data_IF_700649610742
#
_entry.id   IF_700649610742
#
_cell.length_a   1.000
_cell.length_b   1.000
_cell.length_c   1.000
_cell.angle_alpha   90.00
_cell.angle_beta   90.00
_cell.angle_gamma   90.00
#
_symmetry.space_group_name_H-M   'P 1'
#
loop_
_entity.id
_entity.type
_entity.pdbx_description
1 polymer ?
#
# COMPACT_ATOMS: atom_id res chain seq x y z
N UNK A 1 19.10 4.09 13.07
CA UNK A 1 19.37 3.36 14.61
C UNK A 1 18.53 2.16 14.63
N UNK A 2 17.31 1.93 15.03
CA UNK A 2 16.44 0.86 15.32
C UNK A 2 16.70 -0.05 14.23
N UNK A 3 17.01 0.21 13.30
CA UNK A 3 16.79 -0.74 11.72
C UNK A 3 18.26 -1.80 11.84
N UNK A 4 19.39 -0.53 12.37
CA UNK A 4 20.85 -1.16 12.61
C UNK A 4 20.84 -1.81 13.42
N UNK A 5 20.25 -2.09 14.76
CA UNK A 5 20.37 -2.91 16.03
C UNK A 5 19.79 -3.93 15.94
N UNK A 6 17.99 -3.62 14.77
CA UNK A 6 17.77 -4.90 14.19
C UNK A 6 18.70 -5.90 13.45
N UNK A 7 19.05 -5.57 12.81
CA UNK A 7 20.25 -6.20 11.94
C UNK A 7 21.58 -6.91 12.85
N UNK A 8 21.70 -6.63 13.65
CA UNK A 8 22.97 -6.45 14.24
C UNK A 8 22.98 -7.48 15.57
N UNK A 9 21.53 -7.29 15.86
CA UNK A 9 21.11 -8.75 16.83
C UNK A 9 20.80 -9.96 16.46
N UNK A 10 21.14 -10.74 15.14
CA UNK A 10 21.34 -11.63 14.47
C UNK A 10 20.15 -12.77 14.96
N UNK A 11 18.93 -12.31 15.21
CA UNK A 11 17.82 -13.06 15.72
C UNK A 11 16.83 -12.86 14.49
N UNK A 12 16.29 -13.50 14.06
CA UNK A 12 15.66 -13.61 12.52
C UNK A 12 14.96 -12.08 12.55
N UNK A 13 15.56 -11.41 12.18
CA UNK A 13 15.53 -9.73 12.09
C UNK A 13 13.99 -9.15 11.48
N UNK A 14 13.53 -10.51 10.39
CA UNK A 14 12.05 -9.86 9.96
C UNK A 14 10.61 -10.11 11.31
N UNK A 15 11.04 -10.41 12.49
CA UNK A 15 9.92 -10.97 13.41
C UNK A 15 9.88 -9.23 13.93
N UNK A 16 11.47 -8.46 14.22
CA UNK A 16 10.78 -7.55 14.81
C UNK A 16 11.17 -5.96 14.11
N UNK A 17 10.90 -5.99 12.81
CA UNK A 17 10.94 -4.89 11.68
C UNK A 17 10.08 -4.62 10.63
N UNK A 18 8.78 -3.98 10.76
CA UNK A 18 7.92 -4.07 9.24
C UNK A 18 9.01 -2.71 8.90
N UNK A 19 9.35 -3.25 7.40
CA UNK A 19 9.75 -2.41 6.08
C UNK A 19 9.23 -1.13 6.12
N UNK A 20 9.77 0.34 6.16
CA UNK A 20 9.21 1.45 6.38
C UNK A 20 8.54 2.06 5.30
N UNK A 21 8.61 1.40 4.47
CA UNK A 21 7.47 0.91 2.77
C UNK A 21 5.88 0.64 3.01
N UNK A 22 6.29 -0.74 3.72
CA UNK A 22 4.84 -1.60 4.15
C UNK A 22 4.41 -0.77 5.54
N UNK A 23 4.90 0.12 5.95
CA UNK A 23 4.33 0.35 6.99
C UNK A 23 3.52 1.79 6.90
N UNK A 24 4.12 2.61 6.06
CA UNK A 24 3.83 3.93 5.21
C UNK A 24 2.78 3.35 4.36
N UNK A 25 2.19 2.30 3.67
CA UNK A 25 0.96 1.97 3.00
C UNK A 25 -0.13 1.39 4.24
N UNK A 26 0.53 1.03 5.23
CA UNK A 26 -0.32 0.73 6.12
C UNK A 26 -0.97 1.90 7.22
N UNK A 27 -0.23 2.57 6.89
CA UNK A 27 -0.17 3.77 7.92
C UNK A 27 -0.87 4.76 7.18
N UNK A 28 -0.84 5.41 6.03
CA UNK A 28 -1.55 6.13 5.35
C UNK A 28 -3.33 5.35 4.75
N UNK A 29 -3.40 4.21 5.01
CA UNK A 29 -4.96 3.90 4.94
C UNK A 29 -5.62 4.28 5.84
N UNK A 30 -4.95 3.38 7.76
CA UNK A 30 -5.40 3.38 8.39
C UNK A 30 -5.82 4.98 8.79
N UNK A 31 -5.10 5.86 8.31
CA UNK A 31 -5.13 7.55 8.86
C UNK A 31 -5.89 7.93 8.01
N UNK A 32 -7.09 6.84 6.84
CA UNK A 32 -8.10 7.56 6.24
C UNK A 32 -9.25 7.73 6.94
N UNK A 33 -8.88 7.14 8.08
CA UNK A 33 -10.19 7.13 9.47
C UNK A 33 -10.11 8.59 9.95
N UNK A 34 -11.17 9.65 9.58
CA UNK A 34 -11.12 10.53 10.63
C UNK A 34 -11.58 10.77 12.23
N UNK A 35 -12.10 9.37 13.19
CA UNK A 35 -11.74 9.68 14.20
C UNK A 35 -10.99 8.83 14.57
N UNK A 36 -9.82 8.77 14.23
CA UNK A 36 -8.86 7.65 15.14
C UNK A 36 -8.49 8.74 16.25
N UNK A 37 -8.73 7.95 17.41
CA UNK A 37 -8.33 8.80 19.44
C UNK A 37 -7.94 7.46 19.79
N UNK A 38 -7.38 6.26 19.16
CA UNK A 38 -6.84 4.85 19.90
C UNK A 38 -6.54 4.07 18.61
N UNK A 39 -5.36 3.67 19.37
CA UNK A 39 -4.49 2.56 18.05
C UNK A 39 -3.85 1.56 18.79
N UNK A 40 -4.29 0.33 18.43
CA UNK A 40 -3.22 -1.10 18.91
C UNK A 40 -2.96 -1.65 18.12
N UNK A 41 -1.40 -2.44 18.45
CA UNK A 41 -0.63 -3.40 17.78
C UNK A 41 -0.75 -4.62 18.46
N UNK A 42 -1.10 -5.92 18.44
CA UNK A 42 -0.86 -6.54 19.16
C UNK A 42 0.54 -7.56 19.22
N UNK A 43 1.34 -7.18 17.96
CA UNK A 43 2.30 -7.59 17.94
C UNK A 43 3.46 -6.05 18.20
N UNK A 44 3.90 -5.55 18.82
CA UNK A 44 3.90 -4.16 18.54
C UNK A 44 5.59 -4.01 18.24
N UNK A 45 6.17 -5.24 18.34
CA UNK A 45 7.90 -5.06 18.23
C UNK A 45 8.30 -4.02 18.84
N UNK A 46 9.23 -2.76 17.82
CA UNK A 46 9.98 -1.64 18.01
C UNK A 46 8.56 -0.85 18.41
N UNK A 47 7.27 -0.54 17.87
CA UNK A 47 6.07 0.53 18.00
C UNK A 47 6.61 1.51 16.65
N UNK A 48 7.30 1.22 15.63
CA UNK A 48 7.56 1.46 14.92
C UNK A 48 6.29 2.03 14.15
N UNK A 49 5.35 1.28 13.96
CA UNK A 49 4.44 0.80 12.99
C UNK A 49 3.41 1.87 13.83
N UNK A 50 3.07 2.10 14.76
CA UNK A 50 2.18 2.79 15.86
C UNK A 50 2.87 4.47 15.69
N UNK A 51 4.17 4.83 15.28
CA UNK A 51 4.51 6.12 15.57
C UNK A 51 4.99 6.30 13.63
N UNK A 52 4.76 5.35 13.10
CA UNK A 52 4.03 5.89 11.34
C UNK A 52 2.71 6.14 11.33
N UNK A 53 1.82 5.48 12.00
CA UNK A 53 0.50 6.09 11.68
C UNK A 53 -0.05 7.31 12.74
N UNK A 54 1.04 7.55 13.79
CA UNK A 54 0.51 8.60 14.05
C UNK A 54 1.30 10.01 13.54
N UNK A 55 2.36 9.83 12.66
CA UNK A 55 3.26 10.82 11.94
C UNK A 55 1.86 11.11 10.61
N UNK A 56 0.71 10.52 10.11
CA UNK A 56 -0.05 10.64 8.86
C UNK A 56 -1.27 10.99 9.90
N UNK A 57 -1.68 11.92 11.32
CA UNK A 57 -2.80 12.37 11.77
C UNK A 57 -2.17 13.92 12.34
N UNK A 58 -3.39 14.63 12.04
CA UNK A 58 -3.25 16.02 12.46
C UNK A 58 -2.66 16.36 13.78
N UNK A 59 -2.05 17.32 13.93
CA UNK A 59 -1.65 17.78 15.38
C UNK A 59 -2.02 17.43 16.33
N UNK A 60 -3.75 17.89 16.33
CA UNK A 60 -4.67 17.79 17.74
C UNK A 60 -4.60 16.50 17.63
N UNK A 61 -5.14 15.36 16.88
CA UNK A 61 -4.99 14.29 17.31
C UNK A 61 -3.38 13.60 17.67
N UNK A 62 -2.43 13.97 17.17
CA UNK A 62 -1.05 13.33 17.53
C UNK A 62 -1.39 13.62 19.24
N UNK A 63 -1.60 15.38 19.65
CA UNK A 63 -1.85 15.15 20.79
C UNK A 63 -2.34 14.34 21.60
N UNK A 64 -3.69 13.93 21.43
CA UNK A 64 -4.60 13.15 21.79
C UNK A 64 -4.98 11.86 21.96
N UNK A 65 -4.50 10.97 20.53
CA UNK A 65 -3.86 9.56 20.61
C UNK A 65 -3.29 8.92 21.68
N UNK A 66 -3.98 7.60 22.34
CA UNK A 66 -3.60 7.20 23.32
C UNK A 66 -2.96 5.40 22.12
N UNK A 67 -1.86 5.08 22.61
CA UNK A 67 -1.53 4.15 22.20
C UNK A 67 -1.09 2.78 22.95
N UNK A 68 -1.64 1.89 22.43
CA UNK A 68 -1.84 0.35 23.50
C UNK A 68 -1.04 -0.75 22.38
N UNK A 69 -0.79 -1.86 22.60
CA UNK A 69 0.87 -2.50 22.12
C UNK A 69 1.24 -3.58 23.03
N UNK A 70 1.15 -5.00 22.80
CA UNK A 70 1.58 -6.21 23.19
C UNK A 70 3.17 -6.43 22.60
N UNK A 71 3.90 -7.08 23.29
CA UNK A 71 5.06 -7.66 23.02
C UNK A 71 5.54 -8.85 24.20
N UNK A 72 5.95 -10.04 23.54
CA UNK A 72 6.17 -11.40 24.26
C UNK A 72 7.68 -11.05 24.84
N UNK A 73 8.52 -10.70 23.72
CA UNK A 73 9.96 -10.56 24.11
C UNK A 73 9.91 -9.06 24.85
N UNK A 74 10.69 -9.08 26.51
CA UNK A 74 10.60 -8.51 27.52
C UNK A 74 11.70 -7.29 26.65
N UNK A 75 12.70 -8.10 26.26
CA UNK A 75 13.60 -6.72 25.95
C UNK A 75 13.18 -5.51 24.48
N UNK A 76 12.57 -6.17 23.59
CA UNK A 76 11.68 -5.92 22.83
C UNK A 76 10.83 -4.75 23.31
N UNK A 77 9.67 -5.20 24.15
CA UNK A 77 9.18 -4.49 24.88
C UNK A 77 9.49 -3.45 25.61
N UNK A 78 10.98 -3.01 26.51
CA UNK A 78 11.40 -2.30 26.71
C UNK A 78 11.76 -1.32 25.57
N UNK A 79 12.58 -1.66 24.60
CA UNK A 79 12.59 -0.98 23.40
C UNK A 79 11.47 -0.29 23.01
N UNK A 80 10.40 -0.55 22.82
CA UNK A 80 9.32 0.09 22.39
C UNK A 80 8.42 1.23 23.17
N UNK A 81 8.93 1.01 24.49
CA UNK A 81 8.50 1.86 25.13
C UNK A 81 9.56 2.99 25.49
N UNK A 82 10.97 3.22 25.20
CA UNK A 82 11.95 3.58 24.87
C UNK A 82 11.84 4.66 23.31
N UNK A 83 11.24 3.65 22.24
CA UNK A 83 11.22 4.43 21.47
C UNK A 83 10.04 5.28 21.27
N UNK A 84 8.90 4.40 21.92
CA UNK A 84 7.69 5.73 22.07
C UNK A 84 7.66 7.08 22.97
N UNK A 85 8.27 6.80 23.81
CA UNK A 85 8.93 8.27 24.75
C UNK A 85 10.18 9.10 24.12
N UNK A 86 11.07 8.66 23.30
CA UNK A 86 11.93 9.51 22.41
C UNK A 86 11.29 10.47 21.24
N UNK A 87 9.93 9.66 20.99
CA UNK A 87 9.45 9.89 19.85
C UNK A 87 8.18 11.03 20.71
N UNK A 88 8.48 11.33 21.53
CA UNK A 88 7.38 12.31 22.39
C UNK A 88 6.11 11.87 22.80
N UNK A 89 5.56 10.54 22.65
CA UNK A 89 4.49 9.92 23.05
C UNK A 89 4.26 9.88 24.43
N UNK A 90 3.64 10.76 25.23
CA UNK A 90 3.80 10.97 27.03
C UNK A 90 3.26 9.16 27.67
N UNK A 91 3.73 9.40 28.61
CA UNK A 91 3.94 7.63 29.31
C UNK A 91 2.18 7.90 29.80
N UNK A 92 1.28 8.49 30.05
CA UNK A 92 -0.22 8.71 30.33
C UNK A 92 -1.07 8.41 28.99
N UNK A 93 -0.08 8.26 27.75
CA UNK A 93 -0.94 7.66 26.74
C UNK A 93 -0.49 6.21 25.64
N UNK A 94 0.38 6.13 26.68
CA UNK A 94 1.38 4.52 26.49
C UNK A 94 0.73 3.36 27.11
N UNK A 95 0.05 2.56 26.89
CA UNK A 95 -0.54 1.37 27.80
C UNK A 95 0.18 0.17 26.81
N UNK A 96 1.81 -0.14 27.24
CA UNK A 96 2.47 -1.39 26.61
C UNK A 96 2.49 -2.44 27.39
N UNK A 97 1.77 -3.83 26.90
CA UNK A 97 2.16 -4.77 27.88
C UNK A 97 2.98 -6.04 26.93
N UNK A 98 3.64 -6.45 28.31
CA UNK A 98 4.85 -7.39 28.33
C UNK A 98 4.10 -8.52 28.52
N UNK A 99 3.74 -9.71 27.36
CA UNK A 99 2.73 -10.99 27.41
C UNK A 99 2.54 -11.40 26.17
N UNK A 100 2.41 -12.46 25.82
CA UNK A 100 1.80 -13.52 24.09
C UNK A 100 0.87 -13.12 23.91
N UNK A 101 0.36 -12.40 23.10
CA UNK A 101 -0.65 -11.84 22.60
C UNK A 101 -1.89 -12.95 22.21
N UNK A 102 -1.39 -14.52 22.22
CA UNK A 102 -2.54 -15.68 21.89
C UNK A 102 -2.29 -16.03 22.68
N UNK A 103 -2.01 -16.21 24.12
CA UNK A 103 -2.38 -16.65 25.11
C UNK A 103 -2.87 -16.15 26.07
N UNK A 104 -3.02 -14.67 26.55
CA UNK A 104 -3.49 -13.89 27.24
C UNK A 104 -4.29 -12.82 26.20
N UNK A 105 -5.58 -13.01 26.53
CA UNK A 105 -6.45 -12.03 25.75
C UNK A 105 -6.21 -10.26 26.57
N UNK A 106 -5.97 -9.30 25.65
CA UNK A 106 -5.14 -7.76 26.34
C UNK A 106 -5.67 -7.12 25.53
N UNK A 107 -6.12 -6.21 25.68
CA UNK A 107 -6.34 -5.02 26.62
C UNK A 107 -7.90 -5.84 27.33
N UNK A 108 -8.52 -6.08 28.52
CA UNK A 108 -9.65 -6.14 28.98
C UNK A 108 -10.30 -4.53 29.57
N UNK A 109 -11.49 -4.66 29.53
CA UNK A 109 -12.28 -3.32 29.27
C UNK A 109 -12.63 -3.75 30.64
N UNK A 110 -12.41 -2.90 31.58
CA UNK A 110 -13.05 -2.89 33.13
C UNK A 110 -14.73 -3.19 33.27
N UNK A 111 -14.95 -2.07 32.49
CA UNK A 111 -16.74 -2.42 32.62
C UNK A 111 -16.85 -2.99 32.14
N UNK A 112 -16.36 -3.87 31.12
CA UNK A 112 -17.25 -5.11 30.84
C UNK A 112 -16.03 -5.83 30.25
N UNK A 113 -15.97 -6.75 31.27
CA UNK A 113 -15.22 -7.75 31.47
C UNK A 113 -15.06 -9.54 30.88
N UNK A 114 -15.74 -9.11 30.07
CA UNK A 114 -15.68 -10.39 28.55
C UNK A 114 -16.08 -9.45 27.39
N UNK A 115 -15.43 -8.28 27.11
CA UNK A 115 -15.75 -7.66 25.62
C UNK A 115 -14.42 -6.74 26.04
N UNK A 116 -13.17 -7.38 25.08
CA UNK A 116 -11.96 -6.63 24.96
C UNK A 116 -12.19 -5.26 24.85
N UNK A 117 -11.43 -4.40 24.96
CA UNK A 117 -11.16 -2.83 25.02
C UNK A 117 -10.90 -2.82 23.04
N UNK A 118 -12.13 -1.71 22.42
CA UNK A 118 -12.07 -1.59 21.04
C UNK A 118 -11.22 -0.38 20.52
N UNK A 119 -10.39 -0.48 19.04
CA UNK A 119 -9.65 0.41 19.16
C UNK A 119 -10.29 0.87 17.86
N UNK A 120 -10.01 2.72 17.51
CA UNK A 120 -10.23 2.76 16.03
C UNK A 120 -9.50 2.90 15.32
N UNK A 121 -8.31 1.97 15.33
CA UNK A 121 -7.18 1.61 14.82
C UNK A 121 -6.24 0.40 14.95
N UNK A 122 -6.16 -0.55 14.53
CA UNK A 122 -5.53 -1.87 14.72
C UNK A 122 -3.99 -2.29 13.70
N UNK A 123 -2.99 -2.42 14.15
CA UNK A 123 -1.93 -2.16 12.91
C UNK A 123 -1.36 -3.39 13.04
N UNK A 124 -0.72 -4.31 12.17
CA UNK A 124 -0.12 -5.22 12.75
C UNK A 124 1.16 -5.95 11.70
N UNK A 125 1.97 -6.20 12.06
CA UNK A 125 2.92 -7.50 11.24
C UNK A 125 3.29 -8.68 12.09
N UNK A 126 2.14 -9.55 12.26
CA UNK A 126 2.88 -10.67 13.28
C UNK A 126 3.68 -11.64 12.62
N UNK A 127 4.52 -12.16 13.41
CA UNK A 127 5.63 -13.43 13.31
C UNK A 127 4.60 -14.31 12.19
N UNK A 128 4.78 -15.12 10.90
CA UNK A 128 4.61 -15.39 10.11
C UNK A 128 4.50 -17.04 10.24
N UNK A 129 3.10 -17.46 9.98
CA UNK A 129 3.22 -18.87 10.07
C UNK A 129 3.57 -19.88 11.66
N UNK A 130 3.46 -18.72 12.61
CA UNK A 130 3.68 -19.19 14.30
C UNK A 130 3.21 -20.59 14.06
N UNK A 131 4.11 -21.94 14.81
CA UNK A 131 3.27 -22.82 15.14
C UNK A 131 3.59 -23.26 16.74
N UNK A 132 2.50 -24.07 17.13
CA UNK A 132 2.45 -24.11 18.47
C UNK A 132 2.12 -22.78 19.52
N UNK A 133 1.16 -22.03 18.99
CA UNK A 133 0.73 -21.11 19.41
C UNK A 133 -0.44 -20.75 20.71
N UNK A 134 -0.18 -21.71 21.25
CA UNK A 134 -1.08 -22.07 22.56
C UNK A 134 -2.85 -22.57 22.06
N UNK A 135 -3.07 -22.74 20.91
CA UNK A 135 -3.66 -23.26 20.47
C UNK A 135 -4.85 -24.63 21.29
N UNK A 136 -3.93 -25.38 22.15
CA UNK A 136 -4.59 -25.99 23.43
C UNK A 136 -5.26 -25.52 24.37
N UNK A 137 -4.66 -24.50 24.42
CA UNK A 137 -5.43 -23.36 25.64
C UNK A 137 -6.70 -22.87 25.06
N UNK A 138 -7.00 -22.95 24.10
CA UNK A 138 -8.19 -22.06 23.45
C UNK A 138 -9.55 -22.74 23.02
N UNK A 139 -10.89 -22.00 23.16
CA UNK A 139 -11.61 -22.99 22.41
C UNK A 139 -12.19 -22.13 21.31
N UNK A 140 -13.45 -23.05 20.20
CA UNK A 140 -13.70 -21.75 19.26
C UNK A 140 -15.14 -20.65 19.89
N UNK A 141 -15.20 -21.25 21.08
CA UNK A 141 -16.54 -20.03 22.09
C UNK A 141 -15.43 -19.16 22.86
N UNK A 142 -13.97 -19.10 22.50
CA UNK A 142 -13.20 -17.95 22.81
C UNK A 142 -13.63 -16.49 22.41
N UNK A 143 -14.53 -15.66 22.81
CA UNK A 143 -14.97 -14.31 22.16
C UNK A 143 -14.16 -13.67 20.79
N UNK A 144 -12.89 -14.18 20.89
CA UNK A 144 -11.99 -13.91 19.78
C UNK A 144 -12.15 -14.25 18.75
N UNK A 145 -12.54 -15.39 18.79
CA UNK A 145 -12.42 -16.76 17.30
C UNK A 145 -13.99 -17.10 17.37
N UNK A 146 -14.77 -16.74 17.74
CA UNK A 146 -16.71 -17.06 18.11
C UNK A 146 -16.96 -16.57 16.60
N UNK A 147 -16.45 -15.47 15.80
CA UNK A 147 -17.18 -15.09 14.32
C UNK A 147 -16.41 -16.20 13.29
N UNK A 148 -15.53 -17.01 13.58
CA UNK A 148 -14.90 -17.81 12.68
C UNK A 148 -15.70 -19.54 12.92
N UNK A 149 -16.21 -19.63 14.24
CA UNK A 149 -17.02 -20.88 14.44
C UNK A 149 -15.75 -21.93 14.58
N UNK A 150 -14.31 -21.20 14.40
CA UNK A 150 -12.93 -23.20 14.21
C UNK A 150 -12.10 -22.47 14.79
N UNK A 151 -11.12 -22.82 15.58
CA UNK A 151 -9.71 -22.33 15.49
C UNK A 151 -8.84 -22.22 14.34
N UNK A 152 -7.79 -21.63 13.84
CA UNK A 152 -6.88 -21.71 12.95
C UNK A 152 -6.30 -22.96 13.40
N UNK A 153 -5.25 -23.67 12.79
CA UNK A 153 -4.58 -24.46 12.66
C UNK A 153 -3.07 -24.66 13.77
N UNK A 154 -2.78 -25.28 14.49
CA UNK A 154 -1.90 -25.33 15.22
C UNK A 154 -0.60 -25.31 15.04
N UNK A 155 -0.56 -25.33 13.23
CA UNK A 155 0.50 -25.10 12.36
C UNK A 155 0.80 -23.94 12.18
N UNK A 156 0.09 -22.92 12.17
CA UNK A 156 -0.30 -21.19 11.48
C UNK A 156 -0.84 -20.81 12.28
N UNK A 157 -0.53 -19.95 12.64
CA UNK A 157 -1.39 -18.89 13.88
C UNK A 157 -1.44 -17.69 12.60
N UNK A 158 -1.61 -17.80 12.02
CA UNK A 158 -2.20 -16.09 10.48
C UNK A 158 -2.80 -15.68 11.43
N UNK A 159 -3.79 -16.33 10.94
CA UNK A 159 -5.57 -16.36 11.29
C UNK A 159 -5.96 -16.08 13.05
N UNK A 160 -4.82 -16.65 14.02
CA UNK A 160 -5.17 -16.42 14.96
C UNK A 160 -5.02 -14.76 15.76
N UNK A 161 -3.83 -14.46 15.07
CA UNK A 161 -3.25 -12.53 15.24
C UNK A 161 -4.48 -11.91 14.03
N UNK A 162 -4.99 -12.07 13.33
CA UNK A 162 -6.21 -11.57 12.23
C UNK A 162 -7.44 -11.65 13.39
N UNK A 163 -7.79 -12.79 13.97
CA UNK A 163 -9.19 -12.49 14.65
C UNK A 163 -8.81 -12.17 16.04
N UNK A 164 -7.80 -12.14 16.44
CA UNK A 164 -7.39 -11.06 17.98
C UNK A 164 -7.82 -9.59 17.64
N UNK A 165 -6.97 -9.57 16.58
CA UNK A 165 -7.16 -7.45 16.39
C UNK A 165 -8.69 -7.10 15.67
N UNK A 166 -9.13 -8.27 14.82
CA UNK A 166 -10.51 -7.69 14.47
C UNK A 166 -11.44 -8.27 15.70
N UNK A 167 -11.32 -9.10 16.77
CA UNK A 167 -12.03 -8.85 17.91
C UNK A 167 -11.79 -7.73 18.63
N UNK A 168 -10.66 -6.72 18.94
CA UNK A 168 -10.55 -5.08 19.25
C UNK A 168 -10.94 -4.74 18.55
N UNK A 169 -11.54 -4.36 17.00
CA UNK A 169 -11.28 -3.35 16.21
C UNK A 169 -13.00 -2.67 16.55
N UNK A 170 -13.03 -1.82 16.88
CA UNK A 170 -14.29 -0.72 16.66
C UNK A 170 -15.03 -1.11 15.79
N UNK A 171 -16.37 -0.95 15.60
CA UNK A 171 -17.37 -0.79 15.04
C UNK A 171 -16.88 0.24 13.78
N UNK A 172 -16.26 1.43 13.70
CA UNK A 172 -15.91 2.09 12.70
C UNK A 172 -14.41 2.08 12.77
N UNK A 173 -13.95 0.99 13.05
CA UNK A 173 -12.53 0.77 13.19
C UNK A 173 -12.00 0.39 11.88
N UNK A 174 -10.56 1.02 11.58
CA UNK A 174 -9.88 0.44 10.23
C UNK A 174 -8.75 -0.87 10.93
N UNK A 175 -8.68 -1.46 10.26
CA UNK A 175 -7.36 -2.69 10.95
C UNK A 175 -6.47 -3.18 9.24
N UNK A 176 -5.25 -2.69 9.80
CA UNK A 176 -4.46 -3.60 8.65
C UNK A 176 -3.24 -4.25 8.76
N UNK A 177 -3.65 -5.26 8.40
CA UNK A 177 -2.08 -6.89 8.90
C UNK A 177 -1.46 -7.15 8.04
N UNK A 178 -0.35 -7.19 7.72
CA UNK A 178 0.49 -7.94 6.94
C UNK A 178 0.77 -9.51 7.14
N UNK A 179 0.63 -10.05 6.65
CA UNK A 179 0.51 -11.74 6.32
C UNK A 179 1.10 -12.19 4.78
N UNK A 180 1.61 -13.22 4.91
CA UNK A 180 2.09 -14.25 3.72
C UNK A 180 0.75 -14.27 3.04
N UNK A 181 0.86 -14.49 1.27
CA UNK A 181 0.30 -15.24 0.62
C UNK A 181 -0.60 -16.14 0.72
N UNK A 182 -0.24 -17.09 1.45
CA UNK A 182 -0.86 -18.56 1.54
C UNK A 182 -2.25 -18.37 2.36
N UNK A 183 -2.04 -17.41 3.39
CA UNK A 183 -3.53 -16.94 4.18
C UNK A 183 -4.97 -17.05 3.01
N UNK A 184 -4.59 -16.28 1.60
CA UNK A 184 -5.68 -15.95 0.48
C UNK A 184 -5.66 -17.38 0.38
N UNK A 185 -5.57 -18.26 0.04
CA UNK A 185 -5.87 -19.88 -0.45
C UNK A 185 -5.93 -20.83 0.14
N UNK A 186 -5.41 -21.05 1.38
CA UNK A 186 -4.91 -22.54 2.20
C UNK A 186 -6.56 -22.81 2.81
N UNK A 187 -6.56 -24.13 2.47
CA UNK A 187 -8.18 -24.94 2.48
C UNK A 187 -8.53 -24.96 4.00
N UNK A 188 -9.07 -26.19 4.71
CA UNK A 188 -9.45 -26.55 5.54
C UNK A 188 -10.02 -25.64 6.63
N UNK A 189 -9.84 -25.11 7.97
CA UNK A 189 -9.72 -24.59 8.88
C UNK A 189 -9.71 -22.86 8.63
N UNK A 190 -8.24 -22.51 7.54
CA UNK A 190 -8.28 -20.92 7.47
C UNK A 190 -9.15 -21.19 5.98
N UNK A 191 -9.54 -21.99 5.68
CA UNK A 191 -10.59 -21.71 4.21
C UNK A 191 -11.74 -21.02 5.06
N UNK A 192 -12.78 -21.84 5.71
CA UNK A 192 -13.87 -21.54 6.80
C UNK A 192 -13.96 -20.30 7.10
N UNK A 193 -12.52 -19.87 8.46
CA UNK A 193 -12.61 -18.59 8.61
C UNK A 193 -12.90 -17.62 7.56
N UNK A 194 -11.73 -17.35 6.06
CA UNK A 194 -12.09 -16.77 4.93
C UNK A 194 -13.54 -16.45 4.75
N UNK A 195 -14.24 -17.66 4.44
CA UNK A 195 -15.68 -17.44 4.48
C UNK A 195 -16.13 -16.51 4.84
N UNK A 196 -16.52 -17.05 6.33
CA UNK A 196 -17.03 -16.48 7.15
C UNK A 196 -17.05 -15.04 7.66
N UNK A 197 -15.95 -14.66 7.40
CA UNK A 197 -15.34 -13.25 7.17
C UNK A 197 -15.79 -12.50 6.04
N UNK A 198 -15.80 -13.42 4.80
CA UNK A 198 -16.41 -12.61 3.64
C UNK A 198 -18.26 -12.62 3.47
N UNK A 199 -18.58 -13.94 4.15
CA UNK A 199 -19.59 -13.53 4.43
C UNK A 199 -20.31 -12.42 5.29
N UNK A 200 -19.69 -11.97 6.35
CA UNK A 200 -20.05 -10.90 7.16
C UNK A 200 -19.37 -9.78 6.49
N UNK A 201 -19.03 -9.66 5.56
CA UNK A 201 -18.09 -8.86 4.71
C UNK A 201 -17.29 -7.83 5.45
N UNK A 202 -16.25 -8.54 6.40
CA UNK A 202 -15.38 -7.81 6.78
C UNK A 202 -14.18 -7.96 6.27
N UNK A 203 -13.73 -8.40 5.20
CA UNK A 203 -12.46 -8.03 4.54
C UNK A 203 -12.75 -6.56 3.46
N UNK A 204 -12.09 -5.57 3.71
CA UNK A 204 -12.70 -4.23 2.93
C UNK A 204 -11.47 -4.60 1.77
N UNK A 205 -10.03 -4.56 1.91
CA UNK A 205 -9.42 -5.15 0.80
C UNK A 205 -8.38 -5.56 0.96
N UNK A 206 -7.54 -6.40 -0.14
CA UNK A 206 -6.74 -7.43 -0.10
C UNK A 206 -5.51 -6.74 -1.43
N UNK A 207 -4.35 -6.25 -0.47
CA UNK A 207 -2.85 -5.89 -1.22
C UNK A 207 -1.99 -6.25 -1.48
N UNK A 208 -1.75 -6.50 -2.74
CA UNK A 208 -0.80 -7.66 -3.01
C UNK A 208 0.96 -6.65 -2.82
N UNK A 209 1.83 -7.58 -2.22
CA UNK A 209 3.33 -6.60 -2.30
C UNK A 209 4.37 -7.51 -3.21
N UNK A 210 5.10 -6.81 -3.55
CA UNK A 210 6.36 -7.19 -4.05
C UNK A 210 7.14 -8.28 -2.71
N UNK A 211 7.42 -9.92 -3.73
CA UNK A 211 8.38 -10.56 -2.92
C UNK A 211 9.38 -9.44 -2.46
N UNK A 212 10.45 -10.54 -1.04
CA UNK A 212 11.92 -9.58 -1.27
C UNK A 212 11.96 -8.44 -0.54
N UNK A 213 10.51 -7.61 -0.11
CA UNK A 213 10.52 -6.33 0.54
C UNK A 213 11.38 -7.29 2.14
N UNK A 214 11.44 -7.72 2.37
CA UNK A 214 11.14 -8.25 4.16
C UNK A 214 13.16 -9.15 4.00
N UNK A 215 13.57 -8.15 5.10
CA UNK A 215 14.92 -8.84 4.85
C UNK A 215 15.44 -10.30 4.97
N UNK A 216 14.36 -10.93 5.64
CA UNK A 216 15.02 -12.17 6.38
C UNK A 216 14.06 -13.32 6.02
N UNK A 217 13.28 -12.73 4.48
CA UNK A 217 12.14 -14.28 3.94
C UNK A 217 11.70 -13.40 2.52
N UNK A 218 12.08 -14.23 1.71
CA UNK A 218 11.81 -13.96 0.31
C UNK A 218 10.24 -14.34 -0.07
N UNK A 219 9.60 -14.83 0.96
CA UNK A 219 8.29 -15.01 1.22
C UNK A 219 7.64 -13.46 0.56
N UNK A 220 6.48 -13.47 -0.94
CA UNK A 220 5.41 -12.92 -1.11
C UNK A 220 4.50 -12.45 0.24
N UNK A 221 3.84 -11.31 0.61
CA UNK A 221 3.09 -10.88 1.17
C UNK A 221 2.05 -9.73 1.51
N UNK A 222 1.05 -9.94 1.54
CA UNK A 222 -0.08 -8.96 1.65
C UNK A 222 -0.31 -8.20 2.80
N UNK A 223 -1.09 -7.30 2.54
CA UNK A 223 -2.02 -6.51 3.33
C UNK A 223 -3.51 -6.59 3.47
N UNK A 224 -4.03 -7.11 4.60
CA UNK A 224 -5.29 -7.45 4.37
C UNK A 224 -6.16 -5.79 5.32
N UNK A 225 -6.93 -5.75 4.28
CA UNK A 225 -7.62 -4.41 5.54
C UNK A 225 -9.05 -4.71 5.88
N UNK A 226 -9.60 -5.06 6.86
CA UNK A 226 -10.31 -5.06 7.54
C UNK A 226 -11.63 -3.94 8.47
N UNK A 227 -12.81 -3.97 8.27
CA UNK A 227 -13.84 -2.98 8.66
C UNK A 227 -15.04 -3.62 9.16
N UNK A 228 -15.66 -3.64 10.63
CA UNK A 228 -16.75 -4.16 11.03
C UNK A 228 -18.06 -3.41 10.31
N UNK A 229 -17.67 -2.14 9.70
CA UNK A 229 -18.80 -1.46 9.45
C UNK A 229 -19.30 -1.45 8.21
N UNK A 230 -19.63 -2.55 7.36
CA UNK A 230 -19.46 -2.90 5.73
C UNK A 230 -20.96 -2.84 5.34
N UNK A 231 -21.29 -2.49 4.39
CA UNK A 231 -22.62 -3.09 3.57
C UNK A 231 -22.12 -4.45 2.96
N UNK A 232 -23.20 -5.45 3.17
CA UNK A 232 -23.14 -6.74 2.90
C UNK A 232 -22.57 -6.85 1.02
N UNK A 233 -23.36 -5.82 0.28
CA UNK A 233 -23.13 -6.13 -0.75
C UNK A 233 -21.94 -4.81 -1.31
N UNK A 234 -21.01 -4.39 -0.36
CA UNK A 234 -19.98 -3.29 -0.56
C UNK A 234 -18.76 -4.54 -1.62
N UNK A 235 -17.95 -3.95 -2.79
CA UNK A 235 -17.37 -4.87 -2.65
C UNK A 235 -16.14 -5.29 -2.39
N UNK A 236 -15.28 -5.91 -2.39
CA UNK A 236 -13.91 -6.37 -1.80
C UNK A 236 -12.68 -5.69 -2.88
N UNK A 237 -11.96 -5.08 -2.43
CA UNK A 237 -10.72 -4.79 -3.47
C UNK A 237 -9.43 -5.17 -3.40
N UNK A 238 -9.14 -5.98 -4.61
CA UNK A 238 -8.07 -6.02 -4.74
C UNK A 238 -6.98 -5.17 -5.48
N UNK A 239 -5.91 -5.18 -5.06
CA UNK A 239 -4.95 -4.63 -5.55
C UNK A 239 -3.75 -5.46 -6.12
N UNK A 240 -3.36 -5.26 -6.48
CA UNK A 240 -1.89 -6.06 -6.96
C UNK A 240 -0.90 -4.88 -7.51
N UNK A 241 0.16 -4.89 -6.60
CA UNK A 241 1.06 -4.13 -6.34
C UNK A 241 2.73 -5.04 -6.25
N UNK A 242 2.43 -6.62 -6.97
CA UNK A 242 3.57 -7.13 -6.51
C UNK A 242 4.76 -6.79 -7.41
N UNK A 243 4.24 -5.95 -8.75
CA UNK A 243 5.16 -5.66 -9.87
C UNK A 243 5.87 -4.22 -9.78
N UNK A 244 5.77 -3.15 -9.06
CA UNK A 244 5.83 -1.75 -8.66
C UNK A 244 6.45 -2.28 -7.48
N UNK A 245 8.59 -2.45 -7.77
CA UNK A 245 8.70 -1.76 -7.23
C UNK A 245 10.70 -1.72 -7.80
N UNK A 246 11.48 -1.23 -7.31
CA UNK A 246 12.86 -1.25 -7.53
C UNK A 246 13.82 -2.49 -6.51
N UNK A 247 14.99 -2.49 -7.51
CA UNK A 247 15.97 -3.47 -6.57
C UNK A 247 16.62 -2.18 -5.88
N UNK A 248 16.76 -2.62 -4.42
CA UNK A 248 17.50 -2.10 -3.48
C UNK A 248 18.31 -3.14 -3.00
N UNK A 249 19.37 -3.49 -3.25
CA UNK A 249 20.80 -4.21 -2.57
C UNK A 249 20.39 -5.51 -3.00
N UNK A 250 20.00 -6.40 -2.10
CA UNK A 250 19.37 -7.94 -2.30
C UNK A 250 18.29 -8.17 -2.23
N UNK A 251 17.10 -6.55 -1.90
CA UNK A 251 15.48 -6.42 -1.48
C UNK A 251 15.35 -5.51 -3.05
N UNK A 252 13.60 -6.03 -2.91
CA UNK A 252 13.13 -5.12 -3.67
C UNK A 252 12.52 -4.26 -2.60
N UNK A 253 12.37 -2.59 -2.97
CA UNK A 253 11.63 -1.52 -2.18
C UNK A 253 10.46 -1.54 -3.14
N UNK A 254 9.96 -0.77 -2.49
CA UNK A 254 8.57 0.40 -3.28
C UNK A 254 9.20 1.76 -2.83
N UNK A 255 8.87 2.38 -4.10
CA UNK A 255 9.04 4.09 -4.24
C UNK A 255 8.03 4.58 -3.45
N UNK A 256 7.41 5.81 -3.68
CA UNK A 256 7.05 7.24 -2.80
C UNK A 256 5.71 6.90 -4.01
N UNK A 257 6.33 6.64 -5.28
CA UNK A 257 4.86 6.80 -5.88
C UNK A 257 4.46 5.35 -5.66
N UNK A 258 4.68 4.26 -5.60
CA UNK A 258 4.04 2.61 -5.44
C UNK A 258 3.24 3.18 -4.52
N UNK A 259 4.14 3.70 -3.02
CA UNK A 259 2.84 3.69 -2.09
C UNK A 259 2.08 4.60 -1.89
N UNK A 260 1.84 5.63 -2.85
CA UNK A 260 1.02 7.15 -3.16
C UNK A 260 -0.15 6.11 -4.31
N UNK A 261 0.22 5.69 -5.23
CA UNK A 261 -0.90 4.82 -6.27
C UNK A 261 -1.40 3.34 -5.20
N UNK A 262 -1.10 2.92 -4.72
CA UNK A 262 -1.32 1.92 -3.83
C UNK A 262 -2.55 2.73 -3.18
N UNK A 263 -2.70 3.52 -1.93
CA UNK A 263 -3.08 4.41 -1.13
C UNK A 263 -3.97 4.97 -1.90
N UNK A 264 -4.02 5.75 -3.31
CA UNK A 264 -5.17 6.33 -4.04
C UNK A 264 -5.99 5.55 -4.95
N UNK A 265 -6.00 4.20 -5.36
CA UNK A 265 -6.78 3.21 -5.50
C UNK A 265 -7.18 2.70 -4.66
N UNK A 266 -6.77 2.61 -2.96
CA UNK A 266 -7.39 2.25 -1.44
C UNK A 266 -8.28 3.28 -1.67
N UNK A 267 -8.57 4.45 -1.40
CA UNK A 267 -9.11 5.24 -0.85
C UNK A 267 -10.06 5.75 -2.46
N UNK A 268 -9.98 5.79 -3.20
CA UNK A 268 -11.04 5.81 -4.45
C UNK A 268 -11.81 4.84 -5.17
N UNK A 269 -11.28 3.97 -4.81
CA UNK A 269 -12.24 2.78 -4.83
C UNK A 269 -11.85 2.30 -6.36
N UNK A 270 -10.42 2.75 -6.87
CA UNK A 270 -10.60 2.90 -8.36
C UNK A 270 -10.45 1.30 -8.97
N UNK A 271 -11.03 0.96 -10.60
CA UNK A 271 -10.19 -0.60 -10.99
C UNK A 271 -9.62 -0.09 -11.87
N UNK A 272 -8.90 -0.54 -12.02
CA UNK A 272 -7.59 -0.44 -12.93
C UNK A 272 -6.94 -1.79 -13.63
N UNK A 273 -7.02 -1.66 -14.89
CA UNK A 273 -6.61 -3.08 -15.55
C UNK A 273 -5.35 -3.50 -15.74
N UNK A 274 -5.40 -4.57 -14.59
CA UNK A 274 -4.34 -5.41 -14.57
C UNK A 274 -3.39 -4.72 -13.24
N UNK A 275 -4.01 -3.48 -12.16
CA UNK A 275 -3.72 -3.49 -11.25
C UNK A 275 -4.54 -3.74 -9.73
N UNK A 276 -5.74 -3.13 -10.14
CA UNK A 276 -7.12 -3.15 -9.18
C UNK A 276 -8.32 -3.81 -9.74
N UNK A 277 -9.12 -4.42 -8.85
CA UNK A 277 -10.42 -5.21 -9.04
C UNK A 277 -11.54 -4.97 -7.55
N UNK A 278 -12.34 -4.84 -8.27
CA UNK A 278 -13.99 -4.77 -7.36
C UNK A 278 -14.34 -6.10 -6.95
N UNK A 279 -14.13 -6.89 -6.28
CA UNK A 279 -14.91 -8.20 -6.34
C UNK A 279 -16.15 -7.88 -5.65
N UNK A 280 -17.33 -8.37 -6.52
CA UNK A 280 -18.41 -7.94 -5.96
C UNK A 280 -18.66 -9.40 -5.14
N UNK A 281 -19.78 -9.69 -4.19
CA UNK A 281 -20.07 -10.52 -3.77
C UNK A 281 -20.12 -12.03 -4.06
N UNK A 282 -21.25 -11.80 -5.28
CA UNK A 282 -21.24 -13.17 -6.11
C UNK A 282 -19.85 -13.60 -6.94
N UNK A 283 -19.08 -12.81 -7.18
CA UNK A 283 -17.78 -13.18 -7.70
C UNK A 283 -16.93 -13.98 -6.41
N UNK A 284 -16.90 -13.63 -5.30
CA UNK A 284 -16.20 -14.03 -3.65
C UNK A 284 -16.79 -15.29 -4.06
N UNK A 285 -18.37 -15.72 -4.19
CA UNK A 285 -18.91 -16.92 -3.85
C UNK A 285 -18.27 -17.50 -5.15
N UNK A 286 -18.51 -17.20 -6.32
CA UNK A 286 -17.92 -17.99 -7.76
C UNK A 286 -16.53 -18.63 -7.53
N UNK A 287 -15.72 -17.63 -6.72
CA UNK A 287 -14.20 -18.18 -6.34
C UNK A 287 -14.40 -19.09 -5.11
N UNK A 288 -15.13 -19.54 -4.81
CA UNK A 288 -15.23 -20.32 -3.60
C UNK A 288 -14.59 -19.54 -2.69
N UNK A 289 -14.85 -18.39 -2.17
CA UNK A 289 -14.42 -17.61 -0.91
C UNK A 289 -12.45 -17.49 -0.91
N UNK A 290 -12.20 -17.96 -2.13
CA UNK A 290 -10.24 -17.82 -2.48
C UNK A 290 -10.01 -16.58 -2.91
N UNK A 291 -9.19 -15.90 -2.08
CA UNK A 291 -8.93 -14.62 -2.32
C UNK A 291 -7.80 -14.01 -2.79
N UNK A 292 -6.93 -15.63 -3.79
CA UNK A 292 -6.02 -15.43 -4.68
C UNK A 292 -5.95 -14.42 -5.62
N UNK A 293 -4.52 -13.10 -5.72
CA UNK A 293 -4.85 -12.08 -6.43
C UNK A 293 -5.68 -12.16 -7.69
N UNK A 294 -4.49 -13.24 -8.25
CA UNK A 294 -4.48 -13.73 -10.28
C UNK A 294 -6.04 -14.12 -9.99
N UNK A 295 -6.77 -14.26 -9.29
CA UNK A 295 -8.30 -14.65 -10.23
C UNK A 295 -9.03 -13.37 -9.65
N UNK A 296 -8.67 -12.00 -9.37
CA UNK A 296 -9.22 -11.41 -9.62
C UNK A 296 -8.44 -9.73 -10.48
N UNK A 297 -7.37 -9.95 -10.05
CA UNK A 297 -6.35 -9.17 -11.32
C UNK A 297 -5.93 -10.09 -12.13
N UNK A 298 -6.16 -9.58 -13.20
CA UNK A 298 -5.28 -10.03 -14.74
C UNK A 298 -4.08 -9.84 -14.91
N UNK A 299 -3.35 -9.72 -14.89
CA UNK A 299 -1.94 -9.72 -15.37
C UNK A 299 -1.88 -9.07 -16.88
N UNK A 300 -2.11 -8.13 -16.79
CA UNK A 300 -1.88 -7.33 -18.69
C UNK A 300 -0.37 -7.93 -19.10
N UNK A 301 -0.67 -9.23 -19.62
CA UNK A 301 0.27 -9.68 -20.26
C UNK A 301 1.05 -8.91 -21.19
N UNK A 302 1.47 -7.79 -21.52
CA UNK A 302 2.41 -7.22 -22.41
C UNK A 302 2.95 -8.16 -23.57
N UNK A 303 2.16 -9.16 -23.71
CA UNK A 303 2.32 -10.14 -24.85
C UNK A 303 1.35 -9.79 -25.95
N UNK A 304 2.54 -9.13 -26.66
CA UNK A 304 1.90 -9.00 -28.33
C UNK A 304 1.34 -9.56 -29.15
N UNK A 305 0.06 -10.24 -29.15
CA UNK A 305 -0.63 -11.22 -29.53
C UNK A 305 0.34 -11.68 -30.97
N UNK A 306 1.69 -12.76 -31.10
CA UNK A 306 1.87 -12.86 -32.18
C UNK A 306 0.90 -13.36 -33.30
N UNK A 307 1.10 -12.24 -34.32
CA UNK A 307 -0.22 -12.19 -35.18
C UNK A 307 0.88 -13.26 -36.51
N UNK A 308 0.65 -14.52 -36.66
CA UNK A 308 1.24 -15.72 -37.55
C UNK A 308 1.61 -14.95 -38.88
N UNK A 309 0.35 -14.48 -39.67
CA UNK A 309 0.10 -13.82 -40.78
C UNK A 309 1.61 -12.75 -40.68
N UNK A 310 1.36 -11.70 -40.30
CA UNK A 310 2.45 -10.83 -40.01
C UNK A 310 3.53 -11.07 -39.99
N UNK A 311 4.21 -11.99 -39.28
CA UNK A 311 5.47 -13.30 -39.36
C UNK A 311 5.39 -13.38 -40.66
N UNK A 312 4.63 -14.29 -41.64
CA UNK A 312 4.95 -14.64 -42.66
C UNK A 312 5.03 -13.73 -43.79
N UNK A 313 4.47 -13.42 -43.20
CA UNK A 313 3.71 -12.36 -45.08
C UNK A 313 4.05 -10.67 -44.97
N UNK A 314 4.63 -10.05 -43.52
CA UNK A 314 4.60 -8.80 -43.20
C UNK A 314 3.61 -8.43 -43.12
N UNK A 315 3.82 -6.68 -42.96
CA UNK A 315 2.46 -5.92 -42.29
C UNK A 315 2.40 -5.90 -40.68
N UNK A 316 1.64 -4.61 -40.57
CA UNK A 316 0.94 -4.25 -38.73
C UNK A 316 -0.31 -4.87 -39.41
N UNK A 317 -0.73 -5.85 -37.95
CA UNK A 317 -2.34 -5.30 -37.82
C UNK A 317 -3.17 -4.49 -38.01
N UNK A 318 -3.64 -4.15 -38.48
CA UNK A 318 -4.68 -2.83 -38.72
C UNK A 318 -5.23 -2.39 -37.13
N UNK A 319 -6.20 -3.51 -36.66
CA UNK A 319 -6.25 -3.65 -35.46
C UNK A 319 -5.49 -2.98 -34.18
N UNK A 320 -3.94 -3.37 -34.24
CA UNK A 320 -3.08 -2.79 -33.51
C UNK A 320 -2.93 -1.54 -33.02
N UNK A 321 -2.89 -0.93 -34.77
CA UNK A 321 -3.07 1.04 -35.12
C UNK A 321 -4.04 1.10 -34.82
N UNK A 322 -5.55 0.43 -35.06
CA UNK A 322 -6.46 1.16 -34.77
C UNK A 322 -7.06 1.14 -33.13
N UNK A 323 -6.21 0.32 -32.35
CA UNK A 323 -6.30 0.32 -31.00
C UNK A 323 -5.59 1.80 -30.10
N UNK A 324 -4.37 1.59 -31.08
CA UNK A 324 -3.43 2.56 -30.50
C UNK A 324 -3.72 4.23 -31.05
N UNK A 325 -4.76 4.12 -31.97
CA UNK A 325 -5.69 5.25 -32.11
C UNK A 325 -6.53 6.25 -31.03
N UNK A 326 -7.25 4.65 -30.77
CA UNK A 326 -8.49 4.63 -29.72
C UNK A 326 -7.60 5.60 -28.10
N UNK A 327 -6.54 5.22 -27.52
CA UNK A 327 -5.54 5.30 -26.73
C UNK A 327 -4.90 6.72 -27.05
N UNK A 328 -4.82 7.53 -27.99
CA UNK A 328 -3.59 8.61 -28.49
C UNK A 328 -4.37 9.33 -29.51
N UNK A 329 -5.38 10.00 -28.79
CA UNK A 329 -6.32 11.23 -29.84
C UNK A 329 -5.00 11.87 -30.58
N UNK A 330 -4.04 12.07 -30.01
CA UNK A 330 -3.09 13.57 -30.12
C UNK A 330 -2.40 12.75 -31.75
N UNK A 331 -1.90 11.64 -31.31
CA UNK A 331 -0.94 11.22 -32.56
C UNK A 331 -2.05 10.89 -33.70
N UNK A 332 -3.58 10.71 -33.66
CA UNK A 332 -3.93 10.10 -34.42
C UNK A 332 -4.16 10.42 -35.90
N UNK A 333 -3.51 11.51 -36.35
CA UNK A 333 -3.54 12.61 -37.80
C UNK A 333 -2.34 11.52 -38.29
N UNK A 334 -1.13 11.87 -36.92
CA UNK A 334 0.20 11.83 -37.82
C UNK A 334 0.33 9.73 -38.20
N UNK A 335 -0.58 8.81 -37.42
CA UNK A 335 -0.97 7.52 -37.71
C UNK A 335 -1.90 7.31 -38.56
N UNK A 336 -2.70 8.15 -39.18
CA UNK A 336 -3.41 8.12 -40.44
C UNK A 336 -3.14 8.53 -41.97
N UNK A 337 -1.68 9.25 -41.27
CA UNK A 337 -0.93 9.47 -42.55
C UNK A 337 0.64 8.17 -42.70
N UNK A 338 0.22 8.16 -41.84
CA UNK A 338 2.13 7.12 -41.53
C UNK A 338 2.08 6.05 -42.31
N UNK A 339 0.47 5.19 -42.35
CA UNK A 339 0.20 3.84 -42.85
C UNK A 339 -0.65 3.33 -43.98
N UNK A 340 -0.54 2.63 -44.75
CA UNK A 340 -1.33 2.17 -45.62
C UNK A 340 -1.48 0.68 -45.31
N UNK A 341 -3.19 0.71 -46.31
CA UNK A 341 -2.73 -1.08 -46.65
C UNK A 341 -1.97 -1.63 -47.69
N UNK A 342 -1.39 -2.77 -47.10
CA UNK A 342 -0.74 -3.32 -48.10
C UNK A 342 -1.57 -4.71 -48.44
N UNK A 343 -2.36 -5.08 -47.35
CA UNK A 343 -3.02 -6.32 -47.81
C UNK A 343 -4.69 -6.42 -46.47
N UNK A 344 -5.38 -7.03 -47.20
CA UNK A 344 -6.90 -6.82 -46.78
C UNK A 344 -6.40 -6.73 -44.73
N UNK A 345 -6.81 -6.07 -43.81
CA UNK A 345 -6.40 -6.23 -42.19
C UNK A 345 -4.60 -6.04 -42.03
N UNK A 346 -3.82 -5.79 -42.88
CA UNK A 346 -2.78 -5.17 -42.67
C UNK A 346 -2.24 -3.82 -43.19
N UNK A 347 -1.20 -3.21 -42.47
CA UNK A 347 -0.55 -2.17 -42.83
C UNK A 347 0.41 -2.20 -42.95
N UNK A 348 1.21 -1.02 -44.10
CA UNK A 348 2.50 -1.14 -43.35
C UNK A 348 2.83 0.42 -43.38
N UNK A 349 4.27 0.91 -42.43
CA UNK A 349 5.08 2.10 -42.61
C UNK A 349 5.66 2.58 -43.41
N UNK A 350 4.94 3.52 -44.31
CA UNK A 350 6.28 4.16 -45.81
C UNK A 350 7.14 4.78 -45.69
N UNK A 351 7.65 5.09 -44.24
CA UNK A 351 9.00 5.84 -43.74
C UNK A 351 9.65 4.92 -42.82
N UNK A 352 11.08 5.27 -42.57
CA UNK A 352 11.61 4.96 -41.77
C UNK A 352 11.51 5.24 -40.53
N UNK A 353 11.41 4.33 -39.19
CA UNK A 353 11.25 4.94 -37.74
C UNK A 353 12.15 5.74 -37.11
N UNK A 354 12.63 6.66 -37.61
CA UNK A 354 13.55 7.85 -37.62
C UNK A 354 12.74 8.89 -38.18
N UNK A 355 12.08 8.88 -39.22
CA UNK A 355 10.91 9.68 -40.03
C UNK A 355 10.12 10.10 -39.47
N UNK A 356 9.20 8.77 -38.73
CA UNK A 356 7.77 8.65 -38.23
C UNK A 356 8.46 9.34 -36.89
N UNK A 357 8.80 9.24 -36.05
CA UNK A 357 9.60 9.50 -34.85
C UNK A 357 9.63 11.17 -34.93
N UNK A 358 10.49 11.52 -35.69
CA UNK A 358 10.31 12.97 -35.96
C UNK A 358 9.20 13.81 -36.58
N UNK A 359 8.26 12.94 -37.23
CA UNK A 359 6.54 13.51 -37.78
C UNK A 359 5.71 13.55 -36.25
N UNK A 360 6.24 12.28 -35.54
CA UNK A 360 5.33 12.38 -34.06
C UNK A 360 5.52 14.05 -33.56
N UNK A 361 6.89 13.59 -33.10
CA UNK A 361 7.37 15.04 -32.19
C UNK A 361 7.60 16.39 -32.90
N UNK A 362 7.31 16.48 -34.56
CA UNK A 362 6.71 17.68 -35.07
C UNK A 362 5.52 18.23 -34.87
N UNK A 363 4.51 17.12 -35.03
CA UNK A 363 3.00 17.59 -35.25
C UNK A 363 3.02 18.80 -34.50
N UNK A 364 2.05 19.87 -34.69
CA UNK A 364 1.45 21.09 -34.33
C UNK A 364 1.15 20.37 -32.87
N UNK A 365 -0.25 19.53 -33.17
CA UNK A 365 -0.89 18.82 -31.84
C UNK A 365 0.25 18.70 -30.75
N UNK A 366 0.69 17.73 -31.18
CA UNK A 366 2.00 16.88 -30.35
C UNK A 366 2.50 18.81 -29.67
N UNK A 367 3.29 19.16 -30.41
CA UNK A 367 3.74 20.34 -29.77
C UNK A 367 2.76 21.23 -28.65
N UNK A 368 1.96 21.39 -29.15
CA UNK A 368 0.94 22.21 -28.68
C UNK A 368 0.93 21.69 -27.54
N UNK A 369 0.70 20.13 -27.14
CA UNK A 369 0.67 19.45 -25.49
C UNK A 369 1.82 19.70 -24.87
N UNK A 370 3.35 19.39 -25.40
CA UNK A 370 4.21 19.65 -25.09
C UNK A 370 4.61 21.07 -24.31
N UNK A 371 4.04 22.18 -24.74
CA UNK A 371 4.44 23.79 -24.44
C UNK A 371 3.11 23.75 -23.12
N UNK A 372 1.89 23.02 -23.39
CA UNK A 372 1.01 22.88 -21.99
C UNK A 372 1.20 22.37 -21.13
N UNK A 373 2.25 20.92 -21.50
CA UNK A 373 2.75 19.92 -20.23
C UNK A 373 4.04 21.26 -19.42
N UNK A 374 4.96 22.01 -20.26
CA UNK A 374 5.99 22.89 -20.18
C UNK A 374 5.63 23.71 -18.93
N UNK A 375 4.51 24.62 -19.49
CA UNK A 375 3.56 25.55 -18.96
C UNK A 375 3.43 25.49 -17.74
N UNK A 376 2.90 24.09 -17.56
CA UNK A 376 1.67 23.84 -16.27
C UNK A 376 3.04 23.41 -15.40
N UNK A 377 4.37 23.04 -15.11
CA UNK A 377 5.30 22.58 -15.23
C UNK A 377 6.05 23.61 -14.26
N UNK A 378 6.26 24.78 -15.51
CA UNK A 378 7.12 25.66 -14.72
C UNK A 378 6.51 26.78 -13.80
N UNK A 379 4.71 26.69 -13.99
CA UNK A 379 3.96 27.60 -13.44
C UNK A 379 4.28 26.79 -11.92
N UNK A 380 4.18 25.17 -11.92
CA UNK A 380 3.94 24.78 -10.69
C UNK A 380 5.35 25.08 -9.96
N UNK A 381 6.49 25.20 -10.25
CA UNK A 381 7.45 24.80 -10.00
C UNK A 381 8.10 26.71 -9.30
N UNK A 382 7.41 27.84 -9.99
CA UNK A 382 7.31 29.01 -9.67
C UNK A 382 6.51 29.49 -8.36
N UNK A 383 5.27 28.43 -8.23
CA UNK A 383 4.77 28.58 -6.81
C UNK A 383 4.91 28.12 -5.98
N UNK A 384 5.77 26.64 -6.15
CA UNK A 384 6.64 26.17 -4.95
C UNK A 384 8.08 26.95 -4.29
N UNK A 385 8.95 27.22 -5.35
CA UNK A 385 9.85 27.99 -5.37
C UNK A 385 9.68 29.41 -3.98
N UNK A 386 8.42 29.88 -5.00
CA UNK A 386 8.25 30.71 -4.02
C UNK A 386 8.08 30.97 -2.52
N UNK A 387 6.86 29.81 -2.53
CA UNK A 387 6.88 29.31 -0.89
C UNK A 387 7.74 28.62 -0.42
N UNK A 388 8.84 28.12 -1.15
CA UNK A 388 9.98 27.15 -0.69
C UNK A 388 10.67 29.01 0.10
N UNK A 389 11.10 29.52 -0.97
CA UNK A 389 11.76 30.77 0.13
C UNK A 389 11.41 31.89 0.99
N UNK A 390 9.63 31.42 1.22
CA UNK A 390 9.35 32.19 2.39
C UNK A 390 8.45 31.37 3.02
N UNK A 391 9.78 30.19 3.41
CA UNK A 391 9.52 29.52 4.89
C UNK A 391 9.96 30.15 5.77
N UNK A 392 9.71 30.36 6.80
CA UNK A 392 9.92 30.97 8.01
C UNK A 392 10.42 29.29 9.56
N UNK A 393 10.70 29.54 10.47
CA UNK A 393 11.28 28.60 11.81
C UNK A 393 9.86 27.75 11.59
N UNK A 394 8.66 28.19 11.81
CA UNK A 394 7.51 28.00 12.02
C UNK A 394 6.99 27.16 10.95
N UNK A 395 7.62 27.37 9.88
CA UNK A 395 6.30 26.07 8.69
C UNK A 395 6.93 24.93 9.03
N UNK A 396 5.51 24.51 8.90
CA UNK A 396 5.45 22.60 8.82
C UNK A 396 6.05 22.32 7.53
N UNK A 397 7.27 21.48 7.63
CA UNK A 397 8.02 21.37 6.18
C UNK A 397 6.73 19.81 5.56
N UNK A 398 6.40 19.46 6.42
CA UNK A 398 6.20 18.13 6.20
C UNK A 398 4.76 18.26 5.45
N UNK A 399 3.99 19.04 6.30
CA UNK A 399 2.29 19.46 5.15
C UNK A 399 2.86 20.05 3.70
N UNK A 400 3.81 21.42 3.55
CA UNK A 400 3.99 21.50 2.23
C UNK A 400 4.39 20.44 1.64
N UNK A 401 5.60 19.32 2.03
CA UNK A 401 6.01 18.26 1.21
C UNK A 401 4.77 17.87 0.75
N UNK A 402 3.55 17.34 1.45
CA UNK A 402 2.04 16.64 1.43
C UNK A 402 1.54 17.33 0.42
N UNK A 403 1.14 18.59 0.21
CA UNK A 403 0.79 19.39 -0.33
C UNK A 403 1.30 19.43 -2.02
N UNK A 404 2.70 19.70 -1.77
CA UNK A 404 3.25 20.13 -2.98
C UNK A 404 3.12 18.60 -4.11
N UNK A 405 3.11 17.43 -3.21
CA UNK A 405 2.92 16.54 -3.90
C UNK A 405 1.89 15.65 -3.82
N UNK A 406 0.50 16.72 -3.59
CA UNK A 406 -0.86 16.42 -4.33
C UNK A 406 -1.05 17.26 -5.68
N UNK A 407 -0.54 18.45 -5.25
CA UNK A 407 -0.66 19.71 -6.38
C UNK A 407 0.04 19.07 -7.38
N UNK A 408 1.36 18.51 -8.09
CA UNK A 408 1.84 17.71 -9.08
C UNK A 408 1.18 16.97 -9.49
N UNK A 409 0.58 16.13 -8.83
CA UNK A 409 -0.48 14.83 -9.44
C UNK A 409 -1.59 15.55 -10.22
N UNK A 410 -2.29 16.68 -9.40
CA UNK A 410 -3.38 17.48 -9.75
C UNK A 410 -3.35 18.49 -11.06
N UNK A 411 -1.82 19.04 -11.51
CA UNK A 411 -1.65 19.72 -12.23
C UNK A 411 -1.26 18.69 -13.49
N UNK A 412 -0.30 17.48 -13.45
CA UNK A 412 -0.55 16.33 -14.14
C UNK A 412 -1.62 15.65 -14.89
N UNK A 413 -2.63 15.13 -13.97
CA UNK A 413 -4.05 14.36 -14.08
C UNK A 413 -5.00 15.34 -15.28
N UNK A 414 -4.59 16.11 -15.86
CA UNK A 414 -5.24 16.95 -17.24
C UNK A 414 -4.28 16.20 -18.28
N UNK A 415 -3.69 15.15 -18.48
CA UNK A 415 -2.56 14.83 -19.27
C UNK A 415 -2.64 13.81 -19.21
N UNK A 416 -3.75 12.56 -20.23
CA UNK A 416 -3.77 11.36 -20.65
C UNK A 416 -2.57 10.46 -20.83
N UNK A 417 -1.14 11.09 -21.34
CA UNK A 417 -0.10 11.00 -21.87
C UNK A 417 1.39 10.55 -20.63
N UNK A 418 0.87 11.56 -19.71
CA UNK A 418 1.52 11.26 -18.42
C UNK A 418 1.05 10.77 -17.49
N UNK A 419 2.06 9.83 -16.98
CA UNK A 419 1.89 9.16 -15.45
C UNK A 419 2.12 9.62 -14.42
N UNK A 420 0.78 10.37 -13.60
CA UNK A 420 1.23 11.18 -13.03
C UNK A 420 2.40 10.88 -11.25
N UNK A 421 2.09 9.58 -11.49
CA UNK A 421 2.84 8.97 -10.17
C UNK A 421 4.36 9.13 -10.61
N UNK A 422 4.85 9.27 -11.97
CA UNK A 422 6.43 9.64 -12.28
C UNK A 422 6.67 10.43 -11.93
N UNK A 423 5.99 11.94 -12.30
CA UNK A 423 6.31 13.57 -11.56
C UNK A 423 6.01 13.40 -9.98
N UNK A 424 5.31 12.41 -9.97
CA UNK A 424 5.18 12.52 -8.00
C UNK A 424 6.35 11.89 -7.59
N UNK A 425 7.20 11.25 -7.80
CA UNK A 425 8.46 10.30 -7.37
C UNK A 425 9.30 11.16 -7.95
N UNK A 426 9.11 11.85 -8.75
CA UNK A 426 10.43 13.08 -8.98
C UNK A 426 10.40 14.45 -8.22
N UNK A 427 9.69 14.92 -8.32
CA UNK A 427 9.18 15.57 -6.62
C UNK A 427 9.27 15.02 -5.03
N UNK A 428 9.14 13.92 -4.93
CA UNK A 428 9.50 13.42 -3.84
C UNK A 428 11.21 13.19 -3.85
N UNK A 429 11.46 12.47 -4.75
CA UNK A 429 13.17 12.50 -5.09
C UNK A 429 14.09 13.80 -4.08
N UNK A 430 13.68 15.10 -5.11
CA UNK A 430 14.24 15.87 -5.02
C UNK A 430 13.96 16.77 -3.40
N UNK A 431 12.72 16.41 -2.86
CA UNK A 431 12.06 16.44 -1.35
C UNK A 431 13.31 16.35 -0.74
N UNK A 432 13.53 14.73 -0.84
CA UNK A 432 14.20 13.85 -0.34
C UNK A 432 15.89 14.29 -0.05
N UNK A 433 16.41 14.69 -1.29
CA UNK A 433 18.00 15.28 -1.54
C UNK A 433 17.70 16.11 -1.00
N UNK A 434 17.36 17.03 -0.81
CA UNK A 434 16.92 18.46 -0.48
C UNK A 434 17.16 18.71 1.44
N UNK A 435 16.04 17.84 2.11
CA UNK A 435 16.57 17.28 3.41
C UNK A 435 17.32 17.06 4.16
N UNK A 436 18.23 15.98 2.84
CA UNK A 436 19.54 15.25 3.38
C UNK A 436 20.85 16.58 3.82
N UNK A 437 20.52 17.46 2.37
CA UNK A 437 21.61 18.58 2.81
C UNK A 437 21.18 19.77 3.95
N UNK A 438 19.52 19.95 4.50
CA UNK A 438 19.67 20.62 5.65
C UNK A 438 20.47 20.04 7.00
N UNK A 439 20.95 18.70 7.18
CA UNK A 439 21.58 18.35 8.33
C UNK A 439 22.47 18.40 7.73
N UNK A 440 23.26 18.47 7.18
CA UNK A 440 24.91 19.42 7.26
C UNK A 440 25.32 20.26 7.68
N UNK A 441 26.05 20.66 8.76
CA UNK A 441 25.51 22.17 9.16
C UNK A 441 26.99 22.87 8.36
N UNK A 442 27.36 22.39 7.07
CA UNK A 442 28.28 23.11 6.21
C UNK A 442 27.38 23.73 5.05
N UNK A 443 26.07 23.69 5.29
CA UNK A 443 25.28 24.40 4.00
C UNK A 443 24.20 25.39 5.37
N UNK A 444 24.29 25.92 6.25
CA UNK A 444 23.24 26.30 6.97
C UNK A 444 23.93 27.89 6.61
N UNK A 445 24.61 28.22 5.76
CA UNK A 445 25.68 29.23 5.73
C UNK A 445 24.52 29.94 4.22
N UNK A 446 24.17 29.26 3.71
CA UNK A 446 23.97 29.76 2.01
C UNK A 446 22.28 29.83 1.83
N UNK A 447 21.28 30.32 2.87
CA UNK A 447 20.09 29.99 3.05
C UNK A 447 19.87 30.87 3.69
#
# INVERSE_FOLDING_TARGET
LIGQFAMESGKKAGEFYTPHQVSEVMAQIVATNSSISSIYDPTVGSGSLLLTVKKHLSEDKQKSLNYYGQEKNTATYNLTRMNLLLHGVRPEKMSIKNGDTLSQDWPEDPELPNEGVQFDAVVMNPPYSVKNWNRSGLKPSDPRFEIAGVLPPDSKGDFAFLLHGLYHLGTHGTMAIVLPHGVLFRGAAEGEIRKRLLEKNQIDAVIGLPSNLFTNTGIPVCIIILKKNRDLNEPVLFIDASRNFIKAGKQNALQEKDIAKIVDVYTNRTEEDGYSHLASRQELIQNDYNMNIPRYVTALDKEIPHDVDAHLYGGIPKKNIDSLMVLNQTVKEVLDNAFSENRPGYLTLHQSIEEFSRAILSSPVVRAEYEQVQSTIAAFIEEYWTKLHRLQTETNTRLLKEEMLADIKKCLSQFDQIDIYEGYQIIAEIWTKTQTNKEDPSVRSVW
#
